data_IF_662515200208
#
_entry.id   IF_662515200208
#
_cell.length_a   1.000
_cell.length_b   1.000
_cell.length_c   1.000
_cell.angle_alpha   90.00
_cell.angle_beta   90.00
_cell.angle_gamma   90.00
#
_symmetry.space_group_name_H-M   'P 1'
#
loop_
_entity.id
_entity.type
_entity.pdbx_description
1 polymer ?
#
# COMPACT_ATOMS: atom_id res chain seq x y z
N UNK A 1 2.03 -4.49 11.58
CA UNK A 1 1.59 -5.26 13.02
C UNK A 1 2.06 -4.43 14.62
N UNK A 2 3.15 -3.82 14.32
CA UNK A 2 3.08 -2.92 15.77
C UNK A 2 2.07 -1.53 15.85
N UNK A 3 1.82 -1.51 14.72
CA UNK A 3 0.59 -0.12 14.83
C UNK A 3 -0.68 -0.80 14.84
N UNK A 4 -0.75 -1.85 14.46
CA UNK A 4 -2.45 -2.42 14.55
C UNK A 4 -2.40 -2.67 16.42
N UNK A 5 -1.18 -3.61 16.92
CA UNK A 5 -1.06 -3.64 18.04
C UNK A 5 -1.02 -2.67 19.28
N UNK A 6 -0.60 -1.43 19.13
CA UNK A 6 -0.87 -0.23 19.63
C UNK A 6 -2.25 0.37 19.73
N UNK A 7 -2.95 0.22 18.44
CA UNK A 7 -4.54 0.94 18.29
C UNK A 7 -5.46 0.14 18.88
N UNK A 8 -4.84 -1.55 18.76
CA UNK A 8 -5.93 -2.01 19.83
C UNK A 8 -5.85 -2.06 20.93
N UNK A 9 -4.81 -1.74 21.67
CA UNK A 9 -4.36 -1.48 22.91
C UNK A 9 -4.95 -0.09 23.74
N UNK A 10 -4.55 1.07 22.74
CA UNK A 10 -5.16 2.53 22.65
C UNK A 10 -7.51 2.23 23.05
N UNK A 11 -7.46 1.43 21.97
CA UNK A 11 -8.79 1.22 21.66
C UNK A 11 -9.32 0.36 23.09
N UNK A 12 -8.79 -0.28 23.52
CA UNK A 12 -8.95 -1.36 24.93
C UNK A 12 -9.18 -0.20 26.13
N UNK A 13 -7.85 0.30 26.23
CA UNK A 13 -7.94 1.20 27.33
C UNK A 13 -9.16 2.11 27.08
N UNK A 14 -9.60 2.88 26.28
CA UNK A 14 -10.60 3.72 25.65
C UNK A 14 -11.91 3.29 26.33
N UNK A 15 -12.01 1.99 26.30
CA UNK A 15 -13.91 1.67 26.88
C UNK A 15 -13.95 1.80 28.18
N UNK A 16 -12.96 2.17 28.87
CA UNK A 16 -13.05 2.05 30.59
C UNK A 16 -13.48 3.80 30.84
N UNK A 17 -14.51 3.86 31.33
CA UNK A 17 -15.05 5.35 31.21
C UNK A 17 -14.42 5.57 32.73
N UNK A 18 -14.28 4.66 33.92
CA UNK A 18 -13.30 5.38 35.25
C UNK A 18 -12.11 5.41 34.73
N UNK A 19 -11.63 6.71 34.88
CA UNK A 19 -10.05 6.92 34.25
C UNK A 19 -9.28 7.69 35.56
N UNK A 20 -7.87 6.71 35.72
CA UNK A 20 -6.90 7.19 36.51
C UNK A 20 -6.20 8.26 35.52
N UNK A 21 -5.48 8.94 36.25
CA UNK A 21 -4.39 9.66 35.50
C UNK A 21 -3.51 9.03 34.94
N UNK A 22 -2.93 7.71 35.64
CA UNK A 22 -1.89 6.38 34.95
C UNK A 22 -2.73 5.83 33.76
N UNK A 23 -3.83 6.21 33.75
CA UNK A 23 -4.49 5.14 32.03
C UNK A 23 -4.35 6.41 31.17
N UNK A 24 -4.56 7.46 31.72
CA UNK A 24 -4.46 8.60 29.93
C UNK A 24 -3.16 8.59 29.89
N UNK A 25 -1.74 8.98 30.88
CA UNK A 25 -0.51 8.79 30.75
C UNK A 25 -0.15 7.38 29.81
N UNK A 26 -0.76 6.17 29.76
CA UNK A 26 -0.54 5.13 28.87
C UNK A 26 -0.99 5.21 27.40
N UNK A 27 -2.32 5.62 27.33
CA UNK A 27 -3.09 6.10 26.24
C UNK A 27 -2.29 7.34 25.56
N UNK A 28 -1.27 8.35 25.79
CA UNK A 28 -0.68 9.23 25.34
C UNK A 28 0.37 8.47 24.59
N UNK A 29 1.39 7.78 25.41
CA UNK A 29 2.40 6.85 25.56
C UNK A 29 2.81 6.11 24.04
N UNK A 30 1.26 5.09 24.21
CA UNK A 30 0.93 4.62 23.31
C UNK A 30 1.15 5.20 22.19
N UNK A 31 0.36 5.86 21.86
CA UNK A 31 -0.36 6.97 20.76
C UNK A 31 1.25 7.70 19.99
N UNK A 32 2.05 8.26 20.95
CA UNK A 32 3.57 8.49 20.27
C UNK A 32 4.38 7.34 20.30
N UNK A 33 4.19 6.03 20.24
CA UNK A 33 4.67 4.66 19.88
C UNK A 33 4.19 4.64 18.48
N UNK A 34 2.82 4.53 18.50
CA UNK A 34 2.08 4.70 16.90
C UNK A 34 2.70 5.89 15.52
N UNK A 35 2.74 6.69 16.49
CA UNK A 35 3.23 8.03 15.27
C UNK A 35 4.80 7.61 15.26
N UNK A 36 5.54 7.66 15.95
CA UNK A 36 6.86 7.34 15.78
C UNK A 36 6.75 6.07 14.79
N UNK A 37 6.94 4.66 14.82
CA UNK A 37 6.62 3.67 13.87
C UNK A 37 6.08 4.05 12.71
N UNK A 38 5.22 5.05 12.97
CA UNK A 38 4.47 5.37 11.24
C UNK A 38 5.01 6.15 10.41
N UNK A 39 5.94 7.28 11.16
CA UNK A 39 6.79 8.56 10.25
C UNK A 39 7.70 7.80 9.70
N UNK A 40 8.84 5.99 10.27
CA UNK A 40 9.53 5.72 10.04
C UNK A 40 9.16 4.44 9.02
N UNK A 41 8.01 3.93 9.29
CA UNK A 41 7.71 2.91 8.08
C UNK A 41 6.68 3.61 7.01
N UNK A 42 5.80 3.93 7.22
CA UNK A 42 4.89 4.06 6.27
C UNK A 42 4.70 5.39 5.77
N UNK A 43 5.50 6.43 6.28
CA UNK A 43 5.80 7.81 6.03
C UNK A 43 6.74 7.54 4.75
N UNK A 44 7.64 6.96 4.77
CA UNK A 44 8.33 7.23 3.09
C UNK A 44 8.60 5.90 2.64
N UNK A 45 7.83 4.92 3.04
CA UNK A 45 7.52 3.85 2.61
C UNK A 45 6.22 3.90 1.31
N UNK A 46 5.24 4.79 1.89
CA UNK A 46 3.92 4.87 1.00
C UNK A 46 4.56 6.15 -0.41
N UNK A 47 5.61 6.94 -0.24
CA UNK A 47 6.06 7.84 -1.18
C UNK A 47 7.23 7.13 -2.24
N UNK A 48 7.90 6.13 -1.66
CA UNK A 48 8.65 5.20 -2.51
C UNK A 48 7.47 4.51 -3.35
N UNK A 49 6.38 3.58 -2.99
CA UNK A 49 6.02 3.02 -3.26
C UNK A 49 4.98 3.84 -4.56
N UNK A 50 4.73 4.46 -4.43
CA UNK A 50 3.94 5.52 -5.23
C UNK A 50 4.75 5.85 -6.76
N UNK A 51 6.19 5.96 -6.42
CA UNK A 51 7.08 6.76 -6.99
C UNK A 51 8.01 5.63 -8.36
N UNK A 52 7.49 4.58 -7.67
CA UNK A 52 7.81 3.15 -8.49
C UNK A 52 6.97 2.52 -9.31
N UNK A 53 5.58 2.43 -8.81
CA UNK A 53 4.57 2.26 -9.61
C UNK A 53 4.27 3.49 -10.63
N UNK A 54 4.54 4.85 -10.71
CA UNK A 54 4.23 5.71 -11.64
C UNK A 54 5.55 5.59 -12.46
N UNK A 55 5.46 4.75 -13.70
CA UNK A 55 6.10 4.35 -15.19
C UNK A 55 5.64 5.40 -15.99
N UNK A 56 6.91 5.18 -16.65
CA UNK A 56 6.27 5.92 -18.31
C UNK A 56 5.90 7.21 -18.52
N UNK A 57 5.30 7.67 -19.53
CA UNK A 57 5.67 9.24 -20.14
C UNK A 57 4.01 9.71 -19.43
N UNK A 58 2.70 8.89 -18.44
CA UNK A 58 1.85 9.43 -17.56
C UNK A 58 1.92 9.15 -15.82
N UNK A 59 3.82 9.14 -15.83
CA UNK A 59 3.87 9.45 -14.78
C UNK A 59 3.23 10.32 -13.78
N UNK A 60 3.41 11.53 -14.70
CA UNK A 60 3.05 12.92 -13.61
C UNK A 60 1.98 12.93 -13.44
N UNK A 61 0.44 12.86 -14.18
CA UNK A 61 -1.04 12.76 -14.18
C UNK A 61 -0.83 11.26 -12.87
N UNK A 62 -0.68 10.33 -13.01
CA UNK A 62 -1.13 9.28 -11.97
C UNK A 62 -0.61 9.51 -10.41
N UNK A 63 0.91 10.50 -10.21
CA UNK A 63 1.31 11.12 -9.15
C UNK A 63 0.09 12.06 -8.64
N UNK A 64 -0.16 13.29 -9.77
CA UNK A 64 -0.85 14.09 -9.12
C UNK A 64 -2.71 13.61 -8.60
N UNK A 65 -3.29 12.80 -9.26
CA UNK A 65 -4.41 12.14 -8.60
C UNK A 65 -4.10 11.93 -7.79
N UNK A 66 -2.70 10.88 -7.45
CA UNK A 66 -2.66 10.41 -6.04
C UNK A 66 -2.82 10.89 -4.65
N UNK A 67 -2.09 11.95 -5.37
CA UNK A 67 -1.59 13.17 -3.98
C UNK A 67 -2.77 14.02 -3.92
N UNK A 68 -3.78 14.03 -5.18
CA UNK A 68 -4.40 14.67 -4.36
C UNK A 68 -5.93 14.14 -3.64
N UNK A 69 -5.71 12.84 -3.93
CA UNK A 69 -6.49 12.24 -3.24
C UNK A 69 -6.16 11.69 -1.66
N UNK A 70 -4.24 11.69 -1.32
CA UNK A 70 -4.52 11.55 -0.12
C UNK A 70 -4.67 13.01 0.61
N UNK A 71 -4.43 14.03 0.00
CA UNK A 71 -4.68 15.65 0.79
C UNK A 71 -6.48 15.32 1.08
N UNK A 72 -6.99 15.25 0.09
CA UNK A 72 -8.54 14.84 0.44
C UNK A 72 -9.07 14.29 1.56
N UNK A 73 -8.22 13.27 1.79
CA UNK A 73 -8.57 12.36 2.82
C UNK A 73 -7.88 13.01 3.75
N UNK A 74 -6.66 13.61 4.36
CA UNK A 74 -6.47 14.05 5.23
C UNK A 74 -6.87 15.03 5.38
N UNK A 75 -7.34 16.10 4.78
CA UNK A 75 -8.82 16.94 5.09
C UNK A 75 -9.61 16.53 5.49
N UNK A 76 -10.40 15.91 5.05
CA UNK A 76 -11.36 14.91 5.55
C UNK A 76 -11.31 14.23 7.35
N UNK A 77 -10.09 13.56 7.18
CA UNK A 77 -10.05 13.28 8.63
C UNK A 77 -9.46 14.37 9.75
N UNK A 78 -8.95 15.74 9.22
CA UNK A 78 -8.62 16.80 9.96
C UNK A 78 -9.91 17.59 10.39
N UNK A 79 -11.02 17.72 9.66
CA UNK A 79 -12.06 18.64 9.55
C UNK A 79 -12.79 17.71 10.60
N UNK A 80 -13.09 16.23 10.78
CA UNK A 80 -13.83 15.40 11.42
C UNK A 80 -13.24 15.01 13.26
N UNK A 81 -12.25 15.10 13.32
CA UNK A 81 -11.48 14.85 14.50
C UNK A 81 -11.83 16.09 15.16
N UNK A 82 -11.84 17.12 15.31
CA UNK A 82 -12.48 17.83 16.16
C UNK A 82 -13.52 17.51 16.83
N UNK A 83 -14.38 17.21 15.69
CA UNK A 83 -15.88 16.45 16.34
C UNK A 83 -16.28 15.68 16.90
N UNK A 84 -15.19 14.22 16.71
CA UNK A 84 -15.33 13.38 17.59
C UNK A 84 -14.55 12.82 19.15
N UNK A 85 -13.68 14.39 19.33
CA UNK A 85 -13.02 14.37 20.14
C UNK A 85 -14.27 15.54 21.22
N UNK A 86 -14.95 16.59 20.89
CA UNK A 86 -15.75 17.52 21.52
C UNK A 86 -16.91 16.88 22.48
N UNK A 87 -16.90 17.05 23.55
CA UNK A 87 -17.54 16.41 24.88
C UNK A 87 -19.37 16.42 24.07
N UNK A 88 -19.40 18.14 23.56
CA UNK A 88 -20.96 18.27 23.16
C UNK A 88 -21.39 17.89 22.18
N UNK A 89 -20.64 16.85 21.14
CA UNK A 89 -21.00 15.84 20.06
C UNK A 89 -20.96 14.74 20.71
N UNK A 90 -19.60 13.50 19.87
CA UNK A 90 -19.90 12.47 19.93
C UNK A 90 -19.46 11.97 21.27
N UNK A 91 -18.69 12.48 22.11
CA UNK A 91 -17.52 12.15 23.49
C UNK A 91 -17.21 10.91 23.62
N UNK A 92 -16.13 10.73 21.93
CA UNK A 92 -15.64 9.20 21.87
C UNK A 92 -14.56 8.97 22.89
N UNK A 93 -13.79 10.42 22.79
CA UNK A 93 -12.31 10.39 23.61
C UNK A 93 -11.49 9.15 22.76
N UNK A 94 -10.65 8.13 23.60
CA UNK A 94 -9.95 7.35 23.11
C UNK A 94 -10.55 6.39 22.47
N UNK A 95 -11.55 5.97 22.18
CA UNK A 95 -12.56 4.85 21.59
C UNK A 95 -12.62 5.09 20.20
N UNK A 96 -12.19 7.02 19.60
CA UNK A 96 -11.87 7.03 17.84
C UNK A 96 -10.52 6.37 17.22
N UNK A 97 -9.59 5.95 18.53
CA UNK A 97 -8.98 4.95 18.19
C UNK A 97 -9.32 3.82 17.37
N UNK A 98 -10.80 2.98 17.68
CA UNK A 98 -10.84 2.01 16.67
C UNK A 98 -11.50 2.49 15.57
N UNK A 99 -12.06 3.36 15.35
CA UNK A 99 -12.23 3.86 14.09
C UNK A 99 -11.42 3.41 13.16
N UNK A 100 -10.13 4.28 13.51
CA UNK A 100 -8.99 4.01 12.59
C UNK A 100 -8.71 2.81 12.56
N UNK A 101 -8.07 1.82 13.69
CA UNK A 101 -7.83 0.60 13.73
C UNK A 101 -8.68 -0.12 12.07
N UNK A 102 -10.11 -0.05 12.23
CA UNK A 102 -10.76 -0.48 10.91
C UNK A 102 -10.43 0.00 9.79
N UNK A 103 -9.65 1.60 10.07
CA UNK A 103 -9.52 1.96 8.64
C UNK A 103 -8.14 1.28 8.26
N UNK A 104 -7.27 1.22 9.27
CA UNK A 104 -5.81 0.41 9.00
C UNK A 104 -6.14 -1.24 8.90
N UNK A 105 -7.20 -1.94 9.55
CA UNK A 105 -7.14 -3.40 8.92
C UNK A 105 -7.87 -2.90 7.16
N UNK A 106 -8.76 -2.06 6.91
CA UNK A 106 -9.38 -2.49 5.28
C UNK A 106 -7.85 -1.95 4.75
N UNK A 107 -7.10 -0.69 5.36
CA UNK A 107 -5.64 -0.80 4.47
C UNK A 107 -4.85 -1.71 4.13
N UNK A 108 -4.77 -2.38 5.10
CA UNK A 108 -4.07 -3.89 5.26
C UNK A 108 -4.37 -4.48 4.42
N UNK A 109 -5.71 -4.72 4.23
CA UNK A 109 -6.14 -5.77 3.05
C UNK A 109 -6.25 -5.32 1.53
N UNK A 110 -6.02 -3.96 1.69
CA UNK A 110 -5.91 -3.49 0.15
C UNK A 110 -4.58 -3.54 -0.16
N UNK A 111 -3.76 -3.07 0.73
CA UNK A 111 -2.04 -3.05 0.64
C UNK A 111 -1.49 -4.96 -0.23
N UNK A 112 -2.51 -5.63 0.42
CA UNK A 112 -1.95 -6.81 0.39
C UNK A 112 -2.97 -7.75 -0.83
N UNK A 113 -3.47 -7.02 -1.20
CA UNK A 113 -4.09 -7.48 -2.69
C UNK A 113 -3.84 -7.05 -3.76
N UNK A 114 -3.81 -5.52 -3.49
CA UNK A 114 -3.46 -4.58 -4.42
C UNK A 114 -2.52 -3.95 -4.66
N UNK A 115 -1.38 -4.07 -4.00
CA UNK A 115 -0.02 -3.75 -4.17
C UNK A 115 0.90 -4.48 -4.51
N UNK A 116 1.87 -4.21 -5.41
CA UNK A 116 2.55 -5.69 -6.29
C UNK A 116 3.90 -5.24 -5.17
N UNK A 117 4.99 -6.43 -5.07
CA UNK A 117 6.23 -6.22 -4.36
C UNK A 117 7.48 -5.72 -5.45
N UNK A 118 7.64 -4.89 -5.06
CA UNK A 118 8.37 -4.00 -6.45
C UNK A 118 9.89 -4.01 -5.55
N UNK A 119 10.48 -4.42 -4.63
CA UNK A 119 11.71 -4.68 -3.99
C UNK A 119 13.05 -5.35 -4.92
N UNK A 120 13.89 -4.43 -5.28
CA UNK A 120 14.77 -4.84 -6.07
C UNK A 120 14.66 -4.77 -7.55
N UNK A 121 14.07 -4.46 -8.00
CA UNK A 121 13.85 -4.55 -9.70
C UNK A 121 13.89 -3.12 -10.05
N UNK A 122 14.42 -2.82 -11.44
CA UNK A 122 14.66 -1.75 -12.23
C UNK A 122 13.18 -1.20 -12.49
N UNK A 123 13.14 0.30 -12.90
CA UNK A 123 11.92 0.51 -13.19
C UNK A 123 11.56 0.69 -14.09
N UNK A 124 12.35 0.07 -15.47
CA UNK A 124 12.04 -0.67 -16.55
C UNK A 124 11.47 -1.93 -16.61
N UNK A 125 12.20 -2.70 -15.89
CA UNK A 125 11.37 -4.01 -15.44
C UNK A 125 9.83 -3.89 -14.69
N UNK A 126 9.92 -2.90 -14.14
CA UNK A 126 7.88 -2.37 -13.45
C UNK A 126 7.22 -2.06 -14.32
N UNK A 127 7.67 -1.31 -15.73
CA UNK A 127 7.01 -0.42 -16.60
C UNK A 127 6.59 -2.00 -17.32
N UNK A 128 7.29 -3.02 -18.23
CA UNK A 128 7.26 -4.23 -18.57
C UNK A 128 6.65 -4.68 -17.99
N UNK A 129 6.05 -5.03 -16.55
CA UNK A 129 5.64 -6.15 -15.57
C UNK A 129 4.16 -5.34 -15.63
N UNK A 130 4.23 -4.51 -15.74
CA UNK A 130 2.42 -3.28 -15.63
C UNK A 130 1.96 -3.00 -17.45
N UNK A 131 2.62 -3.46 -18.12
CA UNK A 131 2.42 -3.63 -19.66
C UNK A 131 1.81 -4.99 -19.91
N UNK A 132 2.62 -6.01 -19.58
CA UNK A 132 2.13 -7.25 -19.55
C UNK A 132 0.78 -7.49 -18.61
N UNK A 133 0.29 -7.24 -17.49
CA UNK A 133 -0.81 -6.76 -16.86
C UNK A 133 -0.06 -8.07 -16.04
N UNK A 134 0.76 -8.11 -15.14
CA UNK A 134 1.06 -9.68 -14.55
C UNK A 134 0.25 -9.17 -13.15
N UNK A 135 -0.35 -10.39 -12.70
CA UNK A 135 -0.99 -10.18 -11.59
C UNK A 135 -0.04 -9.97 -10.22
N UNK A 136 -0.51 -9.27 -9.66
CA UNK A 136 0.39 -8.47 -8.62
C UNK A 136 0.89 -9.01 -7.30
N UNK A 137 1.03 -10.85 -7.70
CA UNK A 137 1.25 -11.48 -6.56
C UNK A 137 2.40 -12.64 -7.12
N UNK A 138 2.74 -11.94 -8.43
CA UNK A 138 3.87 -13.12 -9.65
C UNK A 138 4.86 -12.54 -9.72
N UNK A 139 4.87 -10.97 -9.09
CA UNK A 139 6.14 -10.15 -9.46
C UNK A 139 7.29 -10.71 -8.24
N UNK A 140 6.80 -11.39 -7.71
CA UNK A 140 7.79 -12.05 -6.49
C UNK A 140 8.76 -12.99 -7.43
N UNK A 141 8.06 -13.82 -8.52
CA UNK A 141 8.87 -14.68 -9.14
C UNK A 141 9.13 -14.55 -10.51
N UNK A 142 8.28 -13.37 -11.23
CA UNK A 142 8.26 -13.16 -12.51
C UNK A 142 10.18 -13.00 -13.17
N UNK A 143 10.65 -13.85 -13.47
CA UNK A 143 12.19 -13.24 -14.66
C UNK A 143 11.58 -12.95 -15.66
N UNK A 144 12.09 -11.42 -15.73
CA UNK A 144 12.19 -10.90 -17.64
C UNK A 144 13.50 -11.64 -18.36
N UNK A 145 12.95 -11.87 -19.16
CA UNK A 145 14.38 -12.42 -20.35
C UNK A 145 14.74 -11.41 -20.88
N UNK A 146 16.18 -11.54 -21.67
CA UNK A 146 16.56 -11.06 -22.26
C UNK A 146 16.27 -10.00 -23.94
N UNK A 147 15.01 -11.16 -24.00
CA UNK A 147 14.23 -11.65 -25.43
C UNK A 147 13.17 -9.88 -25.07
N UNK A 148 12.84 -10.05 -23.88
CA UNK A 148 11.66 -8.77 -23.54
C UNK A 148 12.04 -7.44 -23.67
N UNK A 149 13.46 -7.22 -23.24
CA UNK A 149 13.93 -6.11 -23.79
C UNK A 149 14.41 -6.07 -24.77
N UNK A 150 14.54 -6.70 -25.67
CA UNK A 150 15.06 -6.51 -26.86
C UNK A 150 13.42 -6.07 -28.16
N UNK A 151 12.76 -6.62 -27.63
CA UNK A 151 11.17 -6.28 -28.19
C UNK A 151 10.70 -5.47 -28.11
N UNK A 152 10.77 -4.80 -27.00
CA UNK A 152 10.50 -2.89 -26.30
C UNK A 152 11.67 -1.64 -27.00
N UNK A 153 12.81 -2.47 -27.52
CA UNK A 153 13.85 -1.82 -28.26
C UNK A 153 13.30 -1.30 -29.97
N UNK A 154 12.03 -2.33 -30.17
CA UNK A 154 12.12 -2.03 -31.49
C UNK A 154 11.00 -1.58 -32.15
N UNK A 155 9.69 -1.59 -31.27
CA UNK A 155 8.64 -0.77 -31.36
C UNK A 155 8.43 0.68 -31.33
N UNK A 156 9.93 1.51 -31.79
CA UNK A 156 9.11 3.01 -32.45
C UNK A 156 9.68 3.44 -33.51
N UNK A 157 9.18 2.19 -34.68
CA UNK A 157 8.79 2.83 -36.22
C UNK A 157 7.89 2.44 -36.67
N UNK A 158 6.64 1.76 -36.21
CA UNK A 158 5.50 1.07 -36.85
C UNK A 158 4.38 1.44 -36.15
N UNK A 159 3.28 1.86 -36.08
CA UNK A 159 2.36 2.20 -35.68
C UNK A 159 1.56 1.36 -36.26
N UNK A 160 0.74 0.47 -35.72
CA UNK A 160 -0.36 -0.61 -35.59
C UNK A 160 -0.50 -0.90 -34.37
N UNK A 161 -1.58 -0.87 -33.70
CA UNK A 161 -2.57 -1.39 -32.77
C UNK A 161 -2.86 -3.18 -33.90
N UNK A 162 -1.94 -4.35 -32.92
CA UNK A 162 -2.44 -5.96 -33.07
C UNK A 162 -2.57 -6.38 -31.15
N UNK A 163 -3.69 -7.11 -31.26
CA UNK A 163 -4.30 -7.87 -29.84
C UNK A 163 -3.30 -9.15 -30.36
N UNK A 164 -2.54 -10.04 -29.09
CA UNK A 164 -1.61 -10.98 -29.39
C UNK A 164 -2.03 -11.38 -27.91
N UNK A 165 -2.96 -12.81 -28.20
CA UNK A 165 -3.55 -13.52 -26.85
C UNK A 165 -2.28 -14.51 -27.12
N UNK A 166 -1.87 -14.71 -25.56
CA UNK A 166 -1.28 -16.24 -25.70
C UNK A 166 0.08 -16.87 -25.91
N UNK A 167 0.93 -16.86 -25.16
CA UNK A 167 1.65 -18.43 -24.50
C UNK A 167 2.26 -18.27 -23.37
N UNK A 168 1.39 -19.09 -22.27
CA UNK A 168 1.71 -19.34 -20.62
C UNK A 168 2.29 -20.81 -21.20
N UNK A 169 3.61 -20.96 -21.35
CA UNK A 169 4.32 -22.30 -21.59
C UNK A 169 4.14 -22.61 -20.23
N UNK A 170 3.45 -23.86 -19.66
CA UNK A 170 3.41 -24.49 -18.56
C UNK A 170 4.57 -25.60 -18.81
N UNK A 171 5.66 -25.46 -18.13
CA UNK A 171 6.68 -26.88 -18.20
C UNK A 171 6.01 -27.66 -17.15
N UNK A 172 5.74 -28.39 -17.72
CA UNK A 172 4.66 -30.20 -17.48
C UNK A 172 6.24 -30.78 -16.89
N UNK A 173 6.84 -31.40 -15.65
CA UNK A 173 7.77 -31.96 -14.89
C UNK A 173 6.84 -33.25 -14.41
N UNK A 174 7.56 -34.22 -16.09
CA UNK A 174 7.59 -35.87 -15.53
C UNK A 174 8.22 -36.59 -16.84
N UNK A 175 8.97 -37.00 -17.10
CA UNK A 175 9.52 -38.57 -17.20
C UNK A 175 10.70 -37.71 -18.70
N UNK A 176 11.94 -38.11 -18.79
CA UNK A 176 12.51 -39.42 -18.16
C UNK A 176 13.60 -39.45 -18.99
N UNK A 177 14.88 -40.07 -18.79
CA UNK A 177 15.93 -41.23 -19.51
C UNK A 177 16.86 -41.32 -18.67
N UNK A 178 16.90 -43.01 -18.63
CA UNK A 178 18.29 -43.29 -17.86
C UNK A 178 19.51 -42.90 -18.45
N UNK A 179 20.47 -43.31 -17.30
CA UNK A 179 21.87 -43.90 -17.81
C UNK A 179 21.91 -44.44 -16.43
#
# INVERSE_FOLDING_TARGET
VVMAATLVVCGALGIVQDRSKAMNTVIASMIMIYVFVFNLAWGPLAWVVATELATGKNRTKIMSVGTGAFWIAAWAVTFTLPYLYNPDSANLGPMVCWIYFGGAVVSWIFVYFMIPETLGRSLEEINMMLEHEVPTREWKNYKISSDDFAQDGEFDDSGKKEKGAGHVEHIDRSSGSAA
#
